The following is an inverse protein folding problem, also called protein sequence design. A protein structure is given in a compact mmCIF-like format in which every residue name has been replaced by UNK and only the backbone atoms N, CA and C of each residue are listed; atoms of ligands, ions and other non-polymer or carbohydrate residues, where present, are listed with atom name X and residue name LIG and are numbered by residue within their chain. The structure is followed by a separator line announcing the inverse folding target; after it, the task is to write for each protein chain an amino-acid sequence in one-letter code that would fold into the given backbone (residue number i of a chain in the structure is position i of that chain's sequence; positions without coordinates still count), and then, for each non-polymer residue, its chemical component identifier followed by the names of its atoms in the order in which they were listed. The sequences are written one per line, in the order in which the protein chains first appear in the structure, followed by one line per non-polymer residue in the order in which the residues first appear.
data_IF_301626467750
#
_entry.id   IF_301626467750
#
_cell.length_a   1.000
_cell.length_b   1.000
_cell.length_c   1.000
_cell.angle_alpha   90.00
_cell.angle_beta   90.00
_cell.angle_gamma   90.00
#
_symmetry.space_group_name_H-M   'P 1'
#
loop_
_entity.id
_entity.type
_entity.pdbx_description
1 polymer ?
#
# COMPACT_ATOMS: atom_id res chain seq x y z
N UNK A 1 17.84 4.24 3.94
CA UNK A 1 17.95 5.26 3.02
C UNK A 1 17.07 6.20 3.31
N UNK A 2 15.78 6.35 3.42
CA UNK A 2 15.13 7.56 3.55
C UNK A 2 15.15 8.26 4.86
N UNK A 3 15.60 7.76 5.80
CA UNK A 3 15.36 8.01 7.34
C UNK A 3 16.95 9.45 6.91
N UNK A 4 18.50 8.77 6.28
CA UNK A 4 19.45 9.92 5.75
C UNK A 4 18.76 10.73 4.72
N UNK A 5 18.21 10.48 4.33
CA UNK A 5 17.69 11.74 2.75
C UNK A 5 16.69 12.35 3.40
N UNK A 6 16.25 12.54 4.12
CA UNK A 6 15.46 13.48 5.17
C UNK A 6 16.19 13.94 6.37
N UNK A 7 17.54 14.12 6.28
CA UNK A 7 18.08 14.53 7.93
C UNK A 7 19.04 15.66 6.74
N UNK A 8 18.88 16.82 7.20
CA UNK A 8 19.11 17.89 6.99
C UNK A 8 20.67 18.26 6.97
N UNK A 9 21.04 17.58 7.70
CA UNK A 9 22.55 17.51 8.31
C UNK A 9 23.70 16.10 7.52
N UNK A 10 22.72 14.94 6.52
CA UNK A 10 23.34 14.54 5.59
C UNK A 10 23.50 14.72 4.63
N UNK A 11 24.80 15.40 4.22
CA UNK A 11 24.60 16.17 3.04
C UNK A 11 25.79 15.53 1.88
N UNK A 12 25.69 14.25 2.07
CA UNK A 12 26.66 13.19 1.63
C UNK A 12 25.75 12.41 0.61
N UNK A 13 26.66 11.83 -0.55
CA UNK A 13 25.84 11.11 -1.55
C UNK A 13 25.37 9.71 -0.82
N UNK A 14 24.32 8.68 -1.09
CA UNK A 14 23.41 8.26 -0.84
C UNK A 14 23.55 6.35 -1.73
N UNK A 15 24.36 5.61 -1.04
CA UNK A 15 24.42 4.55 -1.79
C UNK A 15 23.93 4.01 -0.95
N UNK A 16 22.43 3.29 -1.85
CA UNK A 16 20.99 1.88 -1.27
C UNK A 16 22.09 0.36 -1.81
N UNK A 17 21.64 -0.24 -0.65
CA UNK A 17 21.90 -1.44 -1.15
C UNK A 17 21.04 -2.78 0.14
N UNK A 18 20.61 -3.45 -0.50
CA UNK A 18 19.94 -4.65 -0.15
C UNK A 18 18.48 -5.17 -1.17
N UNK A 19 18.67 -6.42 -1.37
CA UNK A 19 17.76 -6.86 -1.81
C UNK A 19 17.12 -6.44 -3.62
N UNK A 20 17.76 -5.26 -4.15
CA UNK A 20 17.85 -4.90 -5.33
C UNK A 20 18.06 -6.31 -6.15
N UNK A 21 17.11 -6.46 -7.21
CA UNK A 21 16.75 -7.57 -7.98
C UNK A 21 16.38 -6.83 -9.25
N UNK A 22 15.40 -5.88 -9.51
CA UNK A 22 14.81 -5.37 -10.81
C UNK A 22 15.06 -4.27 -10.78
N UNK A 23 14.52 -3.78 -11.85
CA UNK A 23 14.63 -1.84 -12.03
C UNK A 23 13.76 -0.96 -11.12
N UNK A 24 12.82 -2.07 -10.84
CA UNK A 24 11.64 -1.37 -9.96
C UNK A 24 12.21 -0.77 -8.44
N UNK A 25 12.59 -1.90 -7.98
CA UNK A 25 13.47 -2.04 -6.48
C UNK A 25 14.77 -0.63 -6.82
N UNK A 26 15.26 -0.68 -7.90
CA UNK A 26 16.26 0.64 -7.81
C UNK A 26 15.48 1.97 -8.21
N UNK A 27 14.48 2.02 -8.76
CA UNK A 27 13.38 3.32 -8.60
C UNK A 27 12.97 3.50 -7.05
N UNK A 28 12.99 2.51 -6.97
CA UNK A 28 12.04 2.69 -5.09
C UNK A 28 13.51 3.50 -4.51
N UNK A 29 14.71 2.80 -4.25
CA UNK A 29 15.74 3.54 -3.39
C UNK A 29 16.42 4.59 -3.99
N UNK A 30 16.03 5.18 -5.35
CA UNK A 30 16.27 6.27 -5.80
C UNK A 30 15.03 7.45 -5.40
N UNK A 31 13.87 6.79 -5.23
CA UNK A 31 12.93 7.94 -4.87
C UNK A 31 12.64 8.00 -3.71
N UNK A 32 13.57 7.34 -2.56
CA UNK A 32 13.66 7.50 -1.12
C UNK A 32 15.29 7.87 -1.26
N UNK A 33 15.54 8.54 -2.05
CA UNK A 33 16.99 9.21 -1.83
C UNK A 33 18.11 9.02 -1.99
N UNK A 34 18.16 7.52 -2.74
CA UNK A 34 19.85 7.16 -3.05
C UNK A 34 20.20 7.91 -4.07
N UNK A 35 21.54 8.05 -4.65
CA UNK A 35 22.16 8.80 -5.43
C UNK A 35 22.80 7.61 -6.55
N UNK A 36 23.06 6.51 -5.68
CA UNK A 36 23.43 4.99 -6.29
C UNK A 36 22.97 3.61 -5.65
N UNK A 37 22.93 2.70 -6.75
CA UNK A 37 22.25 1.20 -6.02
C UNK A 37 23.80 0.35 -6.17
N UNK A 38 23.22 -0.41 -5.55
CA UNK A 38 24.09 -1.90 -5.24
C UNK A 38 23.67 -2.75 -5.20
N UNK A 39 24.06 -3.85 -6.02
CA UNK A 39 23.51 -5.22 -6.46
C UNK A 39 24.30 -6.70 -5.97
N UNK A 40 24.17 -6.83 -5.52
CA UNK A 40 25.19 -8.53 -4.62
C UNK A 40 24.26 -9.95 -5.32
N UNK A 41 23.01 -10.22 -4.51
CA UNK A 41 22.98 -11.10 -4.50
C UNK A 41 22.29 -11.55 -5.78
N UNK A 42 21.56 -10.69 -6.29
CA UNK A 42 20.69 -11.05 -7.93
C UNK A 42 21.87 -11.49 -9.23
N UNK A 43 23.41 -10.50 -8.58
CA UNK A 43 24.14 -10.57 -10.08
C UNK A 43 24.86 -11.96 -9.83
N UNK A 44 24.93 -13.18 -8.52
CA UNK A 44 25.28 -14.09 -7.93
C UNK A 44 24.24 -15.37 -8.78
N UNK A 45 22.81 -14.61 -8.53
CA UNK A 45 21.82 -15.61 -9.13
C UNK A 45 21.51 -15.34 -10.92
N UNK A 46 22.18 -14.41 -11.02
CA UNK A 46 21.36 -14.19 -12.48
C UNK A 46 22.38 -14.06 -13.46
N UNK A 47 23.80 -13.22 -13.11
CA UNK A 47 25.13 -13.03 -13.82
C UNK A 47 25.07 -11.62 -13.54
N UNK A 48 25.84 -11.27 -15.30
CA UNK A 48 26.00 -9.62 -14.69
C UNK A 48 24.81 -8.83 -15.67
N UNK A 49 24.52 -9.65 -16.57
CA UNK A 49 23.47 -9.07 -17.07
C UNK A 49 21.98 -8.30 -16.64
N UNK A 50 21.96 -8.88 -15.79
CA UNK A 50 20.54 -8.67 -14.95
C UNK A 50 20.84 -6.42 -14.77
N UNK A 51 22.00 -6.59 -14.75
CA UNK A 51 22.27 -4.71 -14.97
C UNK A 51 21.67 -3.81 -16.01
N UNK A 52 22.69 -4.76 -17.30
CA UNK A 52 21.11 -4.25 -18.14
C UNK A 52 19.95 -4.21 -18.53
N UNK A 53 19.23 -4.99 -17.62
CA UNK A 53 17.43 -5.40 -17.88
C UNK A 53 17.05 -3.89 -16.66
N UNK A 54 17.99 -3.75 -15.53
CA UNK A 54 17.78 -3.22 -14.77
C UNK A 54 17.71 -1.37 -15.40
N UNK A 55 18.77 -1.41 -16.00
CA UNK A 55 19.10 0.19 -17.00
C UNK A 55 18.01 0.40 -17.68
N UNK A 56 17.65 -0.59 -18.90
CA UNK A 56 17.18 -0.63 -19.69
C UNK A 56 15.01 -0.37 -18.50
N UNK A 57 14.95 -1.03 -18.13
CA UNK A 57 13.45 -0.93 -17.08
C UNK A 57 13.35 0.25 -16.63
N UNK A 58 14.21 1.05 -16.18
CA UNK A 58 14.33 1.99 -15.14
C UNK A 58 14.39 3.18 -16.60
N UNK A 59 14.76 2.94 -17.92
CA UNK A 59 14.85 4.27 -18.42
C UNK A 59 13.31 4.53 -18.80
N UNK A 60 13.11 2.79 -19.69
CA UNK A 60 11.35 3.11 -19.68
C UNK A 60 10.34 3.63 -18.78
N UNK A 61 10.54 3.63 -17.09
CA UNK A 61 9.79 3.56 -16.34
C UNK A 61 9.77 5.36 -16.42
N UNK A 62 11.34 5.99 -16.57
CA UNK A 62 11.34 7.50 -16.64
C UNK A 62 10.59 8.22 -17.81
N UNK A 63 10.75 7.68 -18.55
CA UNK A 63 10.30 7.98 -19.94
C UNK A 63 8.74 7.97 -19.58
N UNK A 64 8.36 6.61 -19.34
CA UNK A 64 6.52 6.61 -18.83
C UNK A 64 6.46 8.03 -18.35
N UNK A 65 7.01 8.50 -17.30
CA UNK A 65 6.65 9.28 -16.18
C UNK A 65 6.92 10.92 -16.67
N UNK A 66 7.32 11.14 -17.88
CA UNK A 66 8.01 12.01 -18.78
C UNK A 66 8.74 12.97 -17.99
N UNK A 67 10.21 11.94 -17.30
CA UNK A 67 11.02 12.51 -16.47
C UNK A 67 12.36 12.85 -16.96
N UNK A 68 13.21 14.06 -17.12
CA UNK A 68 14.31 14.30 -18.34
C UNK A 68 15.45 13.72 -18.00
N UNK A 69 15.62 13.02 -16.12
CA UNK A 69 16.74 12.96 -15.55
C UNK A 69 16.20 11.80 -14.41
N UNK A 70 17.35 10.96 -13.90
CA UNK A 70 17.14 10.20 -12.77
C UNK A 70 17.14 11.41 -11.43
N UNK A 71 17.92 12.66 -11.63
CA UNK A 71 17.31 13.96 -10.69
C UNK A 71 15.94 13.85 -10.35
N UNK A 72 15.08 13.89 -11.40
CA UNK A 72 13.86 14.26 -10.97
C UNK A 72 13.33 13.21 -10.04
N UNK A 73 13.43 12.10 -10.17
CA UNK A 73 12.90 11.01 -9.68
C UNK A 73 13.53 10.99 -8.10
N UNK A 74 14.83 11.40 -7.78
CA UNK A 74 15.23 11.22 -6.63
C UNK A 74 14.97 12.11 -5.61
N UNK A 75 14.74 11.38 -4.38
CA UNK A 75 13.99 11.93 -3.15
C UNK A 75 12.38 12.38 -3.50
N UNK A 76 11.84 11.98 -4.64
CA UNK A 76 10.47 12.00 -4.82
C UNK A 76 9.92 11.40 -3.57
N UNK A 77 10.06 10.44 -2.84
CA UNK A 77 9.28 9.77 -1.78
C UNK A 77 9.67 9.90 -0.34
N UNK A 78 10.79 10.70 -0.21
CA UNK A 78 11.04 10.84 1.43
C UNK A 78 10.41 11.91 2.24
N UNK A 79 9.36 12.83 1.51
CA UNK A 79 8.70 13.70 2.13
C UNK A 79 7.24 12.58 2.34
N UNK A 80 7.21 11.77 1.27
CA UNK A 80 5.92 10.63 2.03
C UNK A 80 6.20 9.82 3.00
N UNK A 81 7.23 9.52 3.54
CA UNK A 81 7.42 9.08 4.59
C UNK A 81 7.69 9.51 6.24
N UNK A 82 6.61 9.90 6.89
CA UNK A 82 6.67 10.41 8.01
C UNK A 82 6.25 9.52 9.55
N UNK A 83 6.69 10.15 10.29
CA UNK A 83 6.44 9.37 11.70
C UNK A 83 4.71 9.24 11.83
N UNK A 84 4.85 8.14 12.40
CA UNK A 84 3.12 7.73 12.69
C UNK A 84 2.61 8.08 13.52
N UNK A 85 2.49 9.21 14.37
CA UNK A 85 1.54 10.47 14.45
C UNK A 85 1.34 11.30 14.21
N UNK A 86 2.10 11.37 12.63
CA UNK A 86 1.46 12.77 12.15
C UNK A 86 0.56 12.14 10.82
N UNK A 87 0.47 11.02 10.76
CA UNK A 87 -0.81 10.25 10.08
C UNK A 87 -1.97 10.98 10.03
N UNK A 88 -3.24 11.32 9.56
CA UNK A 88 -4.43 11.52 9.19
C UNK A 88 -5.55 10.41 9.68
N UNK A 89 -5.76 10.50 11.53
CA UNK A 89 -6.25 9.43 12.42
C UNK A 89 -7.60 9.40 11.72
N UNK A 90 -8.31 10.29 10.69
CA UNK A 90 -9.93 10.83 10.27
C UNK A 90 -9.67 10.39 8.51
N UNK A 91 -8.60 9.75 8.64
CA UNK A 91 -8.68 9.25 6.74
C UNK A 91 -9.18 7.92 7.21
N UNK A 92 -9.82 7.08 6.36
CA UNK A 92 -10.60 6.10 6.33
C UNK A 92 -10.58 5.33 4.55
N UNK A 93 -10.51 4.48 4.81
CA UNK A 93 -10.30 3.41 3.83
C UNK A 93 -10.87 2.07 3.78
N UNK A 94 -11.76 1.67 2.66
CA UNK A 94 -12.54 0.61 2.88
C UNK A 94 -11.83 -0.45 1.71
N UNK A 95 -12.34 -1.73 1.65
CA UNK A 95 -12.07 -2.57 0.68
C UNK A 95 -13.48 -2.52 -0.36
N UNK A 96 -13.02 -3.04 -1.72
CA UNK A 96 -14.25 -2.73 -2.46
C UNK A 96 -13.89 -3.70 -3.37
N UNK A 97 -15.52 -4.94 -4.09
CA UNK A 97 -15.12 -6.31 -4.82
C UNK A 97 -15.20 -5.80 -5.88
N UNK A 98 -14.71 -6.00 -7.14
CA UNK A 98 -15.23 -5.94 -8.33
C UNK A 98 -15.55 -7.21 -8.92
N UNK A 99 -17.05 -7.71 -8.61
CA UNK A 99 -17.98 -9.06 -9.00
C UNK A 99 -17.57 -9.97 -10.01
N UNK A 100 -17.70 -8.75 -10.78
CA UNK A 100 -17.15 -9.12 -12.34
C UNK A 100 -16.03 -10.09 -12.40
N UNK A 101 -15.06 -9.81 -11.36
CA UNK A 101 -13.64 -10.91 -11.54
C UNK A 101 -13.48 -11.53 -10.28
N UNK A 102 -14.38 -12.07 -9.47
CA UNK A 102 -14.32 -12.25 -8.18
C UNK A 102 -15.01 -13.72 -8.74
N UNK A 103 -14.34 -14.64 -8.86
CA UNK A 103 -14.16 -16.30 -9.04
C UNK A 103 -14.86 -16.96 -7.54
N UNK A 104 -15.23 -15.99 -6.61
CA UNK A 104 -16.46 -16.85 -5.17
C UNK A 104 -15.18 -17.89 -4.42
N UNK A 105 -13.64 -18.07 -4.25
CA UNK A 105 -13.00 -18.78 -3.73
C UNK A 105 -13.05 -18.33 -2.20
N UNK A 106 -13.62 -17.31 -1.89
CA UNK A 106 -14.01 -16.48 -0.25
C UNK A 106 -12.77 -17.15 0.50
N UNK A 107 -11.81 -16.32 0.11
CA UNK A 107 -10.34 -16.61 1.02
C UNK A 107 -10.40 -15.17 1.37
N UNK A 108 -10.71 -14.21 0.89
CA UNK A 108 -11.17 -12.81 1.65
C UNK A 108 -11.65 -13.04 2.76
N UNK A 109 -12.90 -13.36 2.68
CA UNK A 109 -13.91 -13.83 3.75
C UNK A 109 -12.81 -14.81 4.93
N UNK A 110 -12.23 -15.53 4.80
CA UNK A 110 -11.96 -16.42 5.77
C UNK A 110 -10.48 -15.54 6.54
N UNK A 111 -9.49 -15.01 5.43
CA UNK A 111 -9.16 -14.36 6.04
C UNK A 111 -9.51 -12.99 6.99
N UNK A 112 -10.70 -12.39 6.64
CA UNK A 112 -10.81 -11.23 7.46
C UNK A 112 -11.34 -11.59 8.89
N UNK A 113 -12.37 -13.26 8.63
CA UNK A 113 -13.01 -13.73 9.74
C UNK A 113 -11.96 -14.26 10.85
N UNK A 114 -10.83 -15.03 10.81
CA UNK A 114 -9.86 -15.22 11.07
C UNK A 114 -8.77 -15.11 11.56
N UNK A 115 -8.62 -13.85 10.84
CA UNK A 115 -7.23 -13.31 10.96
C UNK A 115 -7.40 -11.79 11.28
N UNK A 116 -8.01 -10.85 11.21
CA UNK A 116 -8.00 -9.93 11.51
C UNK A 116 -10.04 -9.07 12.04
N UNK A 117 -10.71 -8.43 11.47
CA UNK A 117 -11.55 -7.95 12.00
C UNK A 117 -13.36 -7.92 11.42
N UNK A 118 -13.09 -9.42 11.25
CA UNK A 118 -14.79 -9.75 10.74
C UNK A 118 -15.94 -9.07 10.25
N UNK A 119 -14.64 -8.41 8.91
CA UNK A 119 -15.66 -7.39 8.15
C UNK A 119 -15.86 -7.49 7.10
N UNK A 120 -16.31 -8.97 6.85
CA UNK A 120 -16.84 -9.53 5.52
C UNK A 120 -18.33 -10.39 5.62
N UNK A 121 -18.90 -9.75 5.49
CA UNK A 121 -20.36 -11.29 5.61
C UNK A 121 -20.00 -11.93 4.17
N UNK A 122 -20.92 -13.21 4.36
CA UNK A 122 -21.53 -14.26 2.83
C UNK A 122 -23.24 -14.04 2.64
N UNK A 123 -23.08 -13.23 1.54
CA UNK A 123 -23.91 -12.72 0.98
C UNK A 123 -24.64 -13.64 -0.17
N UNK A 124 -26.08 -13.56 -0.05
CA UNK A 124 -27.43 -14.46 -1.04
C UNK A 124 -26.48 -13.82 -2.40
N UNK A 125 -26.14 -14.79 -3.37
CA UNK A 125 -25.75 -14.15 -4.88
C UNK A 125 -26.20 -13.49 -5.80
N UNK A 126 -27.64 -13.72 -5.24
CA UNK A 126 -28.96 -13.00 -5.96
C UNK A 126 -28.48 -12.16 -6.20
N UNK A 127 -28.53 -11.28 -7.60
CA UNK A 127 -27.99 -10.14 -7.49
C UNK A 127 -26.54 -9.80 -8.38
N UNK A 128 -25.87 -10.39 -7.87
CA UNK A 128 -24.69 -10.88 -8.75
C UNK A 128 -24.49 -11.35 -9.77
N UNK A 129 -23.73 -11.78 -10.66
CA UNK A 129 -23.47 -11.69 -11.44
C UNK A 129 -22.73 -13.67 -11.53
N UNK A 130 -22.47 -14.35 -12.10
CA UNK A 130 -21.90 -15.58 -12.45
C UNK A 130 -20.05 -15.38 -12.02
N UNK A 131 -19.54 -14.23 -12.33
CA UNK A 131 -18.32 -13.71 -12.49
C UNK A 131 -17.90 -14.64 -13.68
N UNK A 132 -16.24 -14.75 -13.31
CA UNK A 132 -15.80 -16.32 -14.15
C UNK A 132 -15.23 -16.86 -13.29
N UNK A 133 -16.13 -17.93 -13.27
CA UNK A 133 -16.05 -19.80 -13.12
C UNK A 133 -16.64 -19.99 -11.30
N UNK A 134 -17.62 -18.91 -11.15
CA UNK A 134 -18.49 -18.59 -9.71
C UNK A 134 -19.36 -20.11 -9.99
N UNK A 135 -19.40 -20.65 -8.71
CA UNK A 135 -20.44 -21.91 -8.90
C UNK A 135 -21.85 -21.28 -8.32
N UNK A 136 -23.02 -21.23 -9.48
CA UNK A 136 -24.07 -21.39 -8.98
C UNK A 136 -24.68 -21.27 -7.29
N UNK A 137 -25.40 -20.50 -6.84
CA UNK A 137 -25.99 -20.33 -5.47
C UNK A 137 -25.05 -20.42 -4.42
N UNK A 138 -23.41 -20.45 -4.70
CA UNK A 138 -22.27 -20.21 -3.56
C UNK A 138 -22.44 -18.81 -2.97
N UNK A 139 -22.46 -18.94 -1.49
CA UNK A 139 -22.39 -17.05 -1.49
C UNK A 139 -20.93 -16.60 -1.57
N UNK A 140 -21.51 -15.57 -1.93
CA UNK A 140 -20.32 -14.27 -2.28
C UNK A 140 -19.85 -13.35 -0.95
N UNK A 141 -18.79 -12.61 -0.60
CA UNK A 141 -17.86 -11.79 0.14
C UNK A 141 -18.44 -10.71 0.13
N UNK A 142 -19.16 -9.91 1.15
CA UNK A 142 -19.76 -8.87 0.69
C UNK A 142 -19.13 -8.19 1.78
N UNK A 143 -18.60 -6.53 1.62
CA UNK A 143 -18.19 -5.85 2.91
C UNK A 143 -18.48 -5.15 3.37
N UNK A 144 -18.57 -5.37 4.85
CA UNK A 144 -19.34 -4.55 5.56
C UNK A 144 -18.66 -3.27 5.69
N UNK A 145 -19.04 -2.10 5.39
CA UNK A 145 -18.32 -1.05 5.33
C UNK A 145 -18.18 -0.08 6.46
N UNK A 146 -19.03 -0.41 7.05
CA UNK A 146 -19.11 0.17 9.11
C UNK A 146 -18.42 -0.48 9.74
N UNK A 147 -17.98 -1.83 9.55
CA UNK A 147 -16.87 -2.58 10.30
C UNK A 147 -15.64 -2.97 9.55
N UNK A 148 -15.61 -2.39 8.02
CA UNK A 148 -13.86 -2.51 7.68
C UNK A 148 -13.12 -1.39 7.67
N UNK A 149 -12.16 -1.18 8.67
CA UNK A 149 -10.90 -0.96 9.16
C UNK A 149 -10.34 -0.25 7.94
N UNK A 150 -9.90 -0.77 6.78
CA UNK A 150 -9.11 -0.89 5.55
C UNK A 150 -7.56 -1.43 5.84
N UNK A 151 -7.69 -2.66 6.39
CA UNK A 151 -6.35 -3.41 7.07
C UNK A 151 -5.75 -3.88 5.66
N UNK A 152 -6.27 -4.13 4.29
CA UNK A 152 -5.81 -4.34 3.22
C UNK A 152 -5.60 -6.09 2.74
N UNK A 153 -5.60 -6.53 4.18
CA UNK A 153 -5.42 -8.32 4.14
C UNK A 153 -6.18 -9.07 3.01
N UNK A 154 -7.38 -8.70 3.05
CA UNK A 154 -8.39 -9.07 1.76
C UNK A 154 -7.72 -9.22 0.42
N UNK A 155 -7.33 -7.42 -0.05
CA UNK A 155 -7.11 -7.61 -1.18
C UNK A 155 -5.53 -8.35 -1.72
N UNK A 156 -4.50 -8.61 -0.39
CA UNK A 156 -3.85 -9.09 -0.47
C UNK A 156 -3.37 -10.92 -0.48
N UNK A 157 -4.34 -11.30 0.18
CA UNK A 157 -4.98 -12.77 -0.11
C UNK A 157 -5.68 -13.16 -1.09
N UNK A 158 -6.48 -11.98 -2.01
CA UNK A 158 -6.98 -12.36 -3.17
C UNK A 158 -6.27 -13.01 -4.34
N UNK A 159 -6.37 -14.09 -4.80
CA UNK A 159 -5.82 -14.57 -6.30
C UNK A 159 -5.69 -13.84 -7.47
N UNK A 160 -6.68 -13.11 -7.64
CA UNK A 160 -7.04 -12.39 -9.15
C UNK A 160 -6.90 -10.92 -7.98
N UNK A 161 -5.91 -10.80 -9.16
CA UNK A 161 -5.54 -9.11 -9.42
C UNK A 161 -6.53 -8.27 -9.59
N UNK A 162 -6.50 -7.36 -8.59
CA UNK A 162 -7.40 -5.88 -9.33
C UNK A 162 -8.74 -6.43 -8.47
N UNK A 163 -8.99 -7.42 -8.27
CA UNK A 163 -10.58 -7.83 -8.08
C UNK A 163 -11.00 -7.50 -6.84
N UNK A 164 -10.05 -7.01 -5.68
CA UNK A 164 -10.39 -6.22 -4.41
C UNK A 164 -9.40 -5.00 -4.53
N UNK A 165 -10.10 -3.66 -4.35
CA UNK A 165 -9.41 -2.35 -4.08
C UNK A 165 -9.24 -1.88 -2.89
N UNK A 166 -8.70 -1.08 -2.57
CA UNK A 166 -9.00 0.06 -1.72
C UNK A 166 -9.52 1.16 -2.01
N UNK A 167 -10.68 1.59 -1.65
CA UNK A 167 -10.86 2.94 -2.02
C UNK A 167 -11.17 3.71 -0.58
N UNK A 168 -10.89 5.45 -1.01
CA UNK A 168 -11.24 6.46 -0.25
C UNK A 168 -12.64 6.61 0.14
N UNK A 169 -13.04 6.80 1.81
CA UNK A 169 -14.19 7.05 2.41
C UNK A 169 -14.33 8.29 2.42
N UNK A 170 -15.26 9.38 2.49
CA UNK A 170 -15.11 10.53 3.08
C UNK A 170 -15.79 10.50 4.15
N UNK A 171 -14.96 10.85 5.39
CA UNK A 171 -15.73 11.12 6.95
C UNK A 171 -16.27 12.23 7.07
N UNK A 172 -16.12 13.49 6.24
CA UNK A 172 -16.05 14.62 6.83
C UNK A 172 -15.71 15.06 8.24
N UNK A 173 -14.49 14.33 8.30
CA UNK A 173 -13.77 14.98 9.57
C UNK A 173 -12.89 15.80 9.25
N UNK A 174 -12.29 16.88 9.79
CA UNK A 174 -11.21 17.41 9.25
C UNK A 174 -9.87 16.80 9.80
N UNK A 175 -8.48 16.72 8.59
CA UNK A 175 -7.38 16.13 9.47
C UNK A 175 -6.97 16.08 10.84
N UNK A 176 -7.05 15.14 10.89
CA UNK A 176 -6.40 14.99 12.41
C UNK A 176 -4.58 14.39 13.03
N UNK A 177 -3.75 14.60 13.20
CA UNK A 177 -2.53 14.02 13.71
C UNK A 177 -2.93 13.50 14.93
N UNK A 178 -2.41 12.58 15.61
CA UNK A 178 -2.12 12.00 16.82
C UNK A 178 -1.24 12.71 17.94
N UNK A 179 -0.56 13.86 17.50
CA UNK A 179 -0.26 14.67 18.10
C UNK A 179 -0.53 15.85 18.82
N UNK A 180 -1.62 16.10 17.89
CA UNK A 180 -2.71 17.07 17.90
C UNK A 180 -3.86 16.34 18.49
N UNK A 181 -4.19 15.64 18.65
CA UNK A 181 -5.34 14.50 19.58
C UNK A 181 -4.96 14.93 20.99
N UNK A 182 -3.66 14.19 21.20
CA UNK A 182 -2.95 13.96 22.36
C UNK A 182 -3.08 15.78 23.43
N UNK A 183 -2.91 16.83 22.36
CA UNK A 183 -2.74 17.80 22.94
C UNK A 183 -3.97 18.39 23.26
N UNK A 184 -5.13 18.14 22.26
CA UNK A 184 -6.28 18.74 22.48
C UNK A 184 -7.14 17.67 23.37
N UNK A 185 -6.52 16.27 23.94
CA UNK A 185 -7.16 15.64 24.98
C UNK A 185 -6.68 16.10 26.17
N UNK A 186 -5.39 16.60 26.56
CA UNK A 186 -4.56 17.18 28.08
C UNK A 186 -5.21 18.25 27.80
N UNK A 187 -6.08 19.53 26.95
CA UNK A 187 -6.41 20.35 27.20
C UNK A 187 -7.98 20.35 27.70
N UNK A 188 -8.75 19.21 27.44
CA UNK A 188 -9.87 19.09 27.24
C UNK A 188 -11.01 19.45 26.44
N UNK A 189 -10.58 19.35 25.14
CA UNK A 189 -10.95 19.86 24.06
C UNK A 189 -11.37 18.65 23.21
N UNK A 190 -10.62 17.43 23.56
CA UNK A 190 -11.36 16.13 23.12
C UNK A 190 -11.58 15.37 24.04
N UNK A 191 -12.75 14.47 23.66
CA UNK A 191 -12.53 13.10 23.88
C UNK A 191 -11.99 11.64 23.80
N UNK A 192 -11.59 10.67 24.40
CA UNK A 192 -10.97 9.89 24.27
C UNK A 192 -11.73 8.92 23.73
N UNK A 193 -10.63 8.19 22.59
CA UNK A 193 -11.46 7.27 21.32
C UNK A 193 -12.33 6.23 22.52
N UNK A 194 -13.32 5.57 22.13
CA UNK A 194 -13.97 4.85 22.80
C UNK A 194 -12.44 3.22 22.88
N UNK A 195 -12.85 1.99 23.80
CA UNK A 195 -12.04 0.99 23.37
C UNK A 195 -12.89 0.70 22.36
N UNK A 196 -12.30 -0.20 21.16
CA UNK A 196 -12.88 -0.95 20.06
C UNK A 196 -13.86 -2.26 20.92
N UNK A 197 -15.12 -2.77 20.47
CA UNK A 197 -15.51 -3.37 21.40
C UNK A 197 -15.16 -5.07 21.08
#
# INVERSE_FOLDING_TARGET
VQSCASDPEVRIPISGIGGITTWRDAAEFIALGSTTVQVCTAVMHYGFRIVEDMIDGLSDYLDSKGFKSLEELRGRAVDTVRRWETLDLNYKRIAEIDYGKCIGCNLCYIACEDGAHQAIALADPSGYGLGPGRVPGKPVPEIKEAECVGCNLCSLVCPVHGCITMVSVETGLEPLAWADYQTRLAAGDATAFPPHP
#
